data_IF_421053123685
#
_entry.id   IF_421053123685
#
_cell.length_a   1.000
_cell.length_b   1.000
_cell.length_c   1.000
_cell.angle_alpha   90.00
_cell.angle_beta   90.00
_cell.angle_gamma   90.00
#
_symmetry.space_group_name_H-M   'P 1'
#
loop_
_entity.id
_entity.type
_entity.pdbx_description
1 polymer ?
#
# COMPACT_ATOMS: atom_id res chain seq x y z
N UNK A 1 59.60 -40.58 14.42
CA UNK A 1 57.97 -40.72 13.74
C UNK A 1 57.87 -39.61 12.39
N UNK A 2 58.22 -40.47 11.11
CA UNK A 2 57.94 -39.35 10.29
C UNK A 2 56.29 -39.12 9.64
N UNK A 3 56.44 -38.48 8.76
CA UNK A 3 54.77 -37.62 8.64
C UNK A 3 54.31 -38.36 7.57
N UNK A 4 52.77 -38.82 7.10
CA UNK A 4 52.55 -39.43 6.14
C UNK A 4 52.40 -38.66 4.68
N UNK A 5 52.96 -38.97 3.47
CA UNK A 5 52.86 -38.17 2.27
C UNK A 5 51.94 -38.21 1.53
N UNK A 6 52.18 -36.78 0.85
CA UNK A 6 51.32 -36.46 -0.36
C UNK A 6 50.80 -37.43 -1.15
N UNK A 7 49.45 -37.86 -1.54
CA UNK A 7 48.92 -38.37 -2.67
C UNK A 7 48.49 -37.19 -3.89
N UNK A 8 49.07 -37.39 -4.38
CA UNK A 8 48.96 -36.64 -5.97
C UNK A 8 47.25 -37.15 -6.57
N UNK A 9 47.13 -36.96 -6.85
CA UNK A 9 45.63 -37.22 -7.73
C UNK A 9 45.86 -36.44 -8.88
N UNK A 10 45.84 -37.57 -10.22
CA UNK A 10 46.13 -36.63 -11.66
C UNK A 10 45.10 -36.38 -12.09
N UNK A 11 45.13 -35.45 -13.29
CA UNK A 11 44.66 -35.07 -13.86
C UNK A 11 43.62 -35.46 -14.73
N UNK A 12 41.68 -35.00 -14.77
CA UNK A 12 41.57 -35.52 -15.88
C UNK A 12 40.62 -34.36 -16.69
N UNK A 13 41.11 -33.87 -17.54
CA UNK A 13 40.88 -32.97 -18.51
C UNK A 13 39.61 -33.78 -19.85
N UNK A 14 38.60 -33.03 -19.43
CA UNK A 14 38.10 -33.52 -20.46
C UNK A 14 37.17 -32.26 -21.05
N UNK A 15 37.41 -31.80 -22.00
CA UNK A 15 37.10 -30.88 -23.10
C UNK A 15 35.68 -31.47 -23.47
N UNK A 16 34.45 -30.80 -23.18
CA UNK A 16 33.47 -30.72 -23.74
C UNK A 16 33.09 -29.41 -24.73
N UNK A 17 33.51 -29.50 -25.85
CA UNK A 17 33.49 -28.57 -27.17
C UNK A 17 31.87 -29.46 -27.06
N UNK A 18 30.66 -28.98 -26.97
CA UNK A 18 29.45 -29.18 -27.30
C UNK A 18 28.96 -27.47 -27.48
N UNK A 19 29.27 -26.75 -28.98
CA UNK A 19 28.17 -25.82 -30.11
C UNK A 19 27.05 -26.48 -29.80
N UNK A 20 26.31 -26.06 -28.87
CA UNK A 20 24.88 -26.23 -29.29
C UNK A 20 24.12 -24.93 -29.73
N UNK A 21 24.20 -24.88 -31.24
CA UNK A 21 23.97 -24.18 -32.08
C UNK A 21 22.26 -24.24 -31.64
N UNK A 22 21.72 -23.27 -31.00
CA UNK A 22 20.49 -22.46 -30.78
C UNK A 22 19.90 -22.35 -32.39
N UNK A 23 18.80 -22.87 -32.76
CA UNK A 23 18.34 -22.68 -33.86
C UNK A 23 17.91 -21.19 -33.61
N UNK A 24 18.47 -20.34 -35.28
CA UNK A 24 17.59 -18.66 -35.16
C UNK A 24 16.43 -18.32 -35.32
N UNK A 25 15.49 -19.41 -35.34
CA UNK A 25 13.92 -19.61 -35.83
C UNK A 25 13.31 -18.99 -34.21
N UNK A 26 14.02 -18.70 -32.72
CA UNK A 26 13.29 -18.46 -32.00
C UNK A 26 13.33 -16.89 -31.90
N UNK A 27 14.09 -16.29 -32.69
CA UNK A 27 14.63 -14.72 -32.41
C UNK A 27 12.77 -13.93 -33.25
N UNK A 28 11.77 -14.26 -33.86
CA UNK A 28 11.04 -13.99 -34.62
C UNK A 28 9.69 -13.88 -34.03
N UNK A 29 9.41 -14.74 -32.86
CA UNK A 29 8.25 -14.68 -32.66
C UNK A 29 8.44 -13.58 -30.77
N UNK A 30 8.69 -12.58 -30.63
CA UNK A 30 8.96 -11.59 -29.58
C UNK A 30 7.72 -11.22 -29.82
N UNK A 31 6.46 -10.55 -29.09
CA UNK A 31 5.25 -10.43 -29.51
C UNK A 31 5.77 -8.87 -29.22
N UNK A 32 5.74 -8.34 -30.39
CA UNK A 32 5.61 -6.57 -30.26
C UNK A 32 4.77 -6.27 -29.14
N UNK A 33 5.87 -5.76 -28.01
CA UNK A 33 5.33 -5.12 -27.07
C UNK A 33 4.38 -4.05 -27.50
N UNK A 34 3.03 -4.46 -27.35
CA UNK A 34 1.82 -3.18 -27.60
C UNK A 34 2.56 -1.93 -26.71
N UNK A 35 2.72 -1.28 -27.80
CA UNK A 35 2.94 0.46 -27.35
C UNK A 35 1.93 0.37 -26.57
N UNK A 36 1.47 1.05 -25.47
CA UNK A 36 0.57 1.58 -24.44
C UNK A 36 0.36 2.77 -25.82
N UNK A 37 -1.10 2.53 -25.42
CA UNK A 37 -1.54 3.92 -26.54
C UNK A 37 -1.31 4.95 -25.30
N UNK A 38 -0.53 5.96 -25.74
CA UNK A 38 -0.49 7.32 -24.98
C UNK A 38 -1.26 7.86 -25.90
N UNK A 39 -2.88 7.83 -25.79
CA UNK A 39 -3.56 8.46 -26.70
C UNK A 39 -3.28 9.63 -25.87
N UNK A 40 -2.91 10.86 -26.31
CA UNK A 40 -2.73 12.17 -26.11
C UNK A 40 -4.15 12.40 -26.23
N UNK A 41 -4.89 12.06 -25.08
CA UNK A 41 -6.14 12.67 -25.01
C UNK A 41 -6.01 14.54 -24.55
N UNK A 42 -6.29 15.18 -25.58
CA UNK A 42 -6.26 16.34 -26.02
C UNK A 42 -7.70 16.49 -25.02
N UNK A 43 -7.59 17.12 -23.84
CA UNK A 43 -8.65 17.62 -22.80
C UNK A 43 -9.05 19.05 -23.68
N UNK A 44 -9.64 19.20 -24.39
CA UNK A 44 -10.57 20.20 -24.51
C UNK A 44 -11.01 21.25 -23.52
N UNK A 45 -10.18 21.87 -22.69
CA UNK A 45 -10.29 22.77 -21.78
C UNK A 45 -12.41 23.33 -22.21
N UNK A 46 -12.88 23.39 -23.04
CA UNK A 46 -14.42 23.77 -23.29
C UNK A 46 -15.51 23.10 -23.14
N UNK A 47 -15.50 21.86 -22.58
CA UNK A 47 -16.79 21.47 -22.66
C UNK A 47 -16.49 21.33 -20.68
N UNK A 48 -16.75 22.51 -19.88
CA UNK A 48 -17.69 21.89 -18.72
C UNK A 48 -18.35 21.09 -18.61
N UNK A 49 -18.25 19.97 -18.06
CA UNK A 49 -18.74 19.42 -17.51
C UNK A 49 -20.33 20.17 -16.91
N UNK A 50 -21.56 20.13 -17.41
CA UNK A 50 -22.64 20.41 -16.66
C UNK A 50 -22.65 20.02 -15.10
N UNK A 51 -22.53 20.80 -14.62
CA UNK A 51 -22.33 20.72 -12.90
C UNK A 51 -23.22 20.01 -12.63
N UNK A 52 -22.66 18.42 -12.27
CA UNK A 52 -23.41 17.45 -11.74
C UNK A 52 -23.76 18.19 -10.25
N UNK A 53 -24.42 17.73 -9.65
CA UNK A 53 -24.90 18.10 -7.97
C UNK A 53 -23.64 18.01 -7.07
N UNK A 54 -22.87 19.59 -6.98
CA UNK A 54 -21.52 18.83 -5.73
C UNK A 54 -22.27 18.18 -4.53
N UNK A 55 -21.75 17.06 -4.88
CA UNK A 55 -22.56 16.26 -3.39
C UNK A 55 -22.11 16.89 -2.16
N UNK A 56 -22.54 17.33 -1.15
CA UNK A 56 -22.08 18.35 0.19
C UNK A 56 -20.83 17.48 0.53
N UNK A 57 -19.76 18.17 0.16
CA UNK A 57 -18.52 17.71 1.19
C UNK A 57 -18.81 17.23 2.78
N UNK A 58 -18.34 16.72 3.18
CA UNK A 58 -17.69 16.40 4.64
C UNK A 58 -17.14 16.94 5.08
N UNK A 59 -17.42 17.75 6.12
CA UNK A 59 -16.48 18.84 6.69
C UNK A 59 -15.17 18.26 7.70
N UNK A 60 -14.22 18.72 7.64
CA UNK A 60 -12.74 18.05 8.15
C UNK A 60 -12.86 17.85 9.71
N UNK A 61 -14.02 18.97 10.25
CA UNK A 61 -13.97 19.17 12.01
C UNK A 61 -14.72 18.16 12.39
N UNK A 62 -15.51 17.33 11.46
CA UNK A 62 -16.24 16.02 11.60
C UNK A 62 -15.29 14.62 11.06
N UNK A 63 -14.26 14.93 10.73
CA UNK A 63 -13.39 13.63 10.13
C UNK A 63 -12.61 13.76 11.05
N UNK A 64 -12.52 12.01 11.67
CA UNK A 64 -11.42 11.53 12.71
C UNK A 64 -10.42 10.59 11.95
N UNK A 65 -9.07 11.23 11.93
CA UNK A 65 -8.60 10.05 10.99
C UNK A 65 -7.37 9.39 12.19
N UNK A 66 -6.91 8.30 12.01
CA UNK A 66 -6.86 7.23 12.63
C UNK A 66 -5.47 6.67 12.02
N UNK A 67 -4.25 6.35 13.01
CA UNK A 67 -3.10 6.34 12.52
C UNK A 67 -2.54 4.79 13.82
N UNK A 68 -2.81 3.61 13.31
CA UNK A 68 -2.51 2.02 13.81
C UNK A 68 -1.38 1.98 13.64
N UNK A 69 -0.59 1.24 14.64
CA UNK A 69 0.59 0.89 14.71
C UNK A 69 0.63 -0.42 13.82
N UNK A 70 2.13 -0.38 12.92
CA UNK A 70 2.34 -0.99 11.72
C UNK A 70 2.64 -2.41 12.56
N UNK A 71 2.03 -3.40 12.30
CA UNK A 71 2.42 -4.72 12.74
C UNK A 71 2.91 -5.62 11.80
N UNK A 72 3.27 -5.61 10.78
CA UNK A 72 4.26 -5.92 9.64
C UNK A 72 5.78 -6.62 10.11
N UNK A 73 6.27 -8.00 10.18
CA UNK A 73 7.80 -8.08 10.23
C UNK A 73 8.85 -6.91 10.02
N UNK A 74 9.27 -6.48 10.60
CA UNK A 74 10.52 -5.65 10.09
C UNK A 74 9.81 -3.99 9.59
N UNK A 75 8.56 -3.82 9.57
CA UNK A 75 8.36 -2.61 9.63
C UNK A 75 8.61 -1.67 10.82
N UNK A 76 9.41 -0.79 10.06
CA UNK A 76 9.95 0.51 11.48
C UNK A 76 8.93 1.66 11.14
N UNK A 77 8.46 2.21 9.87
CA UNK A 77 7.59 3.46 9.66
C UNK A 77 6.32 3.05 10.38
N UNK A 78 6.04 4.68 10.43
CA UNK A 78 4.60 5.23 11.07
C UNK A 78 4.55 5.89 10.17
N UNK A 79 2.87 6.10 9.68
CA UNK A 79 1.84 6.37 8.22
C UNK A 79 1.94 7.81 8.70
N UNK A 80 2.42 8.62 9.78
CA UNK A 80 2.05 9.45 10.32
C UNK A 80 2.83 10.03 11.86
N UNK A 81 3.59 10.90 11.09
CA UNK A 81 4.56 11.79 12.18
C UNK A 81 4.02 12.32 13.28
N UNK A 82 4.13 13.50 14.38
CA UNK A 82 3.71 13.80 15.27
C UNK A 82 3.58 15.38 14.95
N UNK A 83 4.73 15.92 13.85
CA UNK A 83 4.58 16.89 13.20
C UNK A 83 3.42 17.01 12.24
N UNK A 84 3.33 15.76 11.54
CA UNK A 84 2.42 15.97 10.84
C UNK A 84 0.73 16.06 11.04
N UNK A 85 0.87 15.25 12.29
CA UNK A 85 -0.56 15.10 13.47
C UNK A 85 -0.86 16.80 13.75
N UNK A 86 0.15 17.45 14.35
CA UNK A 86 -0.32 19.03 14.80
C UNK A 86 -0.67 19.24 13.26
N UNK A 87 0.13 19.38 12.12
CA UNK A 87 -0.08 19.91 10.76
C UNK A 87 -1.94 19.41 10.42
N UNK A 88 -2.39 18.34 10.93
CA UNK A 88 -3.77 17.71 10.24
C UNK A 88 -4.46 18.93 11.22
N UNK A 89 -4.36 18.64 12.89
CA UNK A 89 -5.00 19.47 13.42
C UNK A 89 -5.23 21.08 13.27
N UNK A 90 -4.15 21.74 12.43
CA UNK A 90 -4.00 23.04 12.26
C UNK A 90 -4.55 22.94 11.01
N UNK A 91 -5.01 22.19 10.14
CA UNK A 91 -5.89 22.05 8.82
C UNK A 91 -7.31 22.13 9.19
N UNK A 92 -7.74 21.59 10.50
CA UNK A 92 -8.70 21.60 10.73
C UNK A 92 -9.64 20.46 10.85
N UNK A 93 -8.67 19.16 10.83
CA UNK A 93 -8.99 18.12 11.03
C UNK A 93 -9.66 18.00 12.54
N UNK A 94 -10.80 17.30 12.97
CA UNK A 94 -11.66 17.21 14.04
C UNK A 94 -11.20 16.30 14.77
N UNK A 95 -10.05 14.99 14.66
CA UNK A 95 -9.33 14.64 16.16
C UNK A 95 -8.89 13.68 14.65
N UNK A 96 -7.49 13.42 15.73
CA UNK A 96 -6.30 12.42 15.36
C UNK A 96 -6.12 11.59 16.19
N UNK A 97 -6.06 10.40 16.17
CA UNK A 97 -6.45 8.86 17.16
C UNK A 97 -4.84 8.25 16.40
N UNK A 98 -4.20 8.28 17.81
CA UNK A 98 -2.88 7.48 17.27
C UNK A 98 -3.05 6.51 18.06
N UNK A 99 -2.65 4.99 17.76
CA UNK A 99 -2.14 3.53 18.83
C UNK A 99 -1.66 3.95 19.44
N UNK A 100 -1.74 3.39 20.67
CA UNK A 100 -0.24 3.02 22.06
C UNK A 100 0.81 2.23 20.89
N UNK A 101 2.13 3.06 21.07
CA UNK A 101 3.47 3.20 20.72
C UNK A 101 3.70 2.67 18.80
N UNK A 102 2.97 3.21 18.19
CA UNK A 102 2.47 2.94 16.74
C UNK A 102 3.62 3.51 16.35
N UNK A 103 4.14 4.88 16.61
CA UNK A 103 5.67 5.46 16.40
C UNK A 103 6.91 5.24 17.13
N UNK A 104 6.87 3.99 18.09
CA UNK A 104 8.30 3.49 18.86
C UNK A 104 9.66 2.93 17.60
N UNK A 105 9.07 2.03 16.91
CA UNK A 105 9.81 1.48 15.72
C UNK A 105 10.59 2.76 14.91
N UNK A 106 9.91 3.75 14.79
CA UNK A 106 10.84 5.17 13.94
C UNK A 106 10.75 5.75 15.10
N UNK A 107 11.13 5.98 15.91
CA UNK A 107 12.05 6.28 17.41
C UNK A 107 10.95 7.62 17.48
N UNK A 108 9.57 7.88 17.60
CA UNK A 108 8.97 8.79 17.74
C UNK A 108 7.72 8.36 19.11
N UNK A 109 7.97 8.64 19.95
CA UNK A 109 7.47 8.52 21.50
C UNK A 109 5.81 9.00 21.62
N UNK A 110 4.78 8.24 22.54
CA UNK A 110 3.89 8.38 22.74
C UNK A 110 3.45 10.14 23.45
N UNK A 111 4.36 10.29 24.29
CA UNK A 111 4.75 11.93 24.75
C UNK A 111 4.67 12.80 23.32
N UNK A 112 5.51 12.57 22.40
CA UNK A 112 5.21 13.54 21.41
C UNK A 112 4.10 13.77 20.38
N UNK A 113 3.92 12.58 20.14
CA UNK A 113 1.96 12.42 19.18
C UNK A 113 1.10 13.39 20.40
N UNK A 114 0.83 12.98 21.60
CA UNK A 114 0.20 13.89 22.65
C UNK A 114 0.29 15.30 22.89
N UNK A 115 1.95 15.69 23.20
CA UNK A 115 2.11 17.29 22.87
C UNK A 115 1.67 17.49 21.28
N UNK A 116 1.66 17.06 19.94
CA UNK A 116 0.84 17.29 19.26
C UNK A 116 -0.26 17.77 19.03
N UNK A 117 -1.19 17.24 19.94
CA UNK A 117 -2.63 17.09 19.96
C UNK A 117 -3.40 16.30 19.75
N UNK A 118 -2.47 15.15 19.47
CA UNK A 118 -3.36 14.04 18.84
C UNK A 118 -3.38 12.70 20.20
N UNK A 119 -4.56 11.77 20.09
CA UNK A 119 -5.30 11.55 21.30
C UNK A 119 -4.77 10.02 20.68
N UNK A 120 -4.17 9.63 22.12
CA UNK A 120 -3.59 8.16 22.35
C UNK A 120 -5.08 6.92 22.59
N UNK A 121 -4.99 6.07 21.44
CA UNK A 121 -6.05 4.84 22.15
C UNK A 121 -5.74 3.69 22.05
N UNK A 122 -6.37 2.99 22.04
CA UNK A 122 -6.76 1.64 21.92
C UNK A 122 -6.60 0.94 20.76
N UNK A 123 -6.11 -0.43 19.92
CA UNK A 123 -6.56 -0.38 18.98
C UNK A 123 -7.61 -0.97 18.37
N UNK A 124 -8.38 -1.50 18.84
CA UNK A 124 -10.07 -1.86 18.65
C UNK A 124 -10.86 -0.56 18.92
N UNK A 125 -10.55 0.58 19.54
CA UNK A 125 -11.35 1.77 19.69
C UNK A 125 -10.77 2.86 18.41
N UNK A 126 -9.66 2.14 17.93
CA UNK A 126 -8.88 3.49 17.21
C UNK A 126 -9.95 2.74 15.39
N UNK A 127 -9.98 1.36 15.58
CA UNK A 127 -10.42 0.90 14.35
C UNK A 127 -12.30 1.33 13.62
N UNK A 128 -12.66 1.09 14.91
CA UNK A 128 -13.73 1.77 14.99
C UNK A 128 -14.79 2.93 14.95
N UNK A 129 -13.64 4.04 14.70
CA UNK A 129 -13.72 5.66 15.46
C UNK A 129 -13.05 5.84 14.44
N UNK A 130 -12.16 5.76 13.33
CA UNK A 130 -11.45 6.66 12.84
C UNK A 130 -12.40 6.63 10.84
N UNK A 131 -12.43 7.61 10.63
CA UNK A 131 -12.98 7.86 9.43
C UNK A 131 -12.01 7.91 8.31
N UNK A 132 -10.74 8.29 8.47
CA UNK A 132 -9.50 7.96 7.59
C UNK A 132 -8.63 7.20 8.44
N UNK A 133 -7.92 5.83 7.85
CA UNK A 133 -7.37 5.59 8.28
C UNK A 133 -6.02 5.50 7.35
N UNK A 134 -4.58 5.84 7.86
CA UNK A 134 -3.48 5.83 7.67
C UNK A 134 -2.52 4.73 8.05
N UNK A 135 -2.08 3.87 7.61
CA UNK A 135 -1.30 2.79 7.21
C UNK A 135 -0.33 3.07 6.36
N UNK A 136 0.90 2.13 6.46
CA UNK A 136 1.97 2.19 5.83
C UNK A 136 1.67 0.58 4.97
N UNK A 137 1.93 -0.13 5.83
CA UNK A 137 1.58 -1.64 4.98
C UNK A 137 0.03 -2.27 4.81
N UNK A 138 -0.81 -2.62 3.90
CA UNK A 138 -1.74 -2.84 3.68
C UNK A 138 -2.34 -3.89 4.90
N UNK A 139 -3.36 -3.58 5.75
CA UNK A 139 -4.14 -4.06 6.69
C UNK A 139 -3.87 -5.64 6.60
N UNK A 140 -4.11 -6.22 7.94
CA UNK A 140 -4.02 -7.97 7.96
C UNK A 140 -5.71 -8.52 7.60
N UNK A 141 -5.27 -9.36 6.88
CA UNK A 141 -6.75 -9.74 6.43
C UNK A 141 -8.06 -10.00 7.49
N UNK A 142 -7.25 -11.56 8.77
CA UNK A 142 -8.04 -11.54 9.34
C UNK A 142 -7.99 -10.73 10.97
N UNK A 143 -7.02 -9.95 10.90
CA UNK A 143 -6.82 -9.00 12.02
C UNK A 143 -7.40 -7.70 12.16
N UNK A 144 -7.27 -7.16 10.58
CA UNK A 144 -7.51 -5.49 10.93
C UNK A 144 -8.50 -5.32 10.23
N UNK A 145 -9.23 -5.81 8.97
CA UNK A 145 -9.93 -5.42 8.10
C UNK A 145 -11.34 -5.64 8.25
N UNK A 146 -11.84 -6.48 9.26
CA UNK A 146 -12.68 -6.69 10.00
C UNK A 146 -13.32 -6.10 10.76
N UNK A 147 -12.34 -5.46 11.42
CA UNK A 147 -12.43 -4.47 12.55
C UNK A 147 -12.53 -2.70 12.00
N UNK A 148 -12.49 -2.72 10.76
CA UNK A 148 -12.16 -1.35 10.11
C UNK A 148 -13.60 -0.85 9.70
N UNK A 149 -13.65 0.44 10.15
CA UNK A 149 -15.51 1.07 10.41
C UNK A 149 -16.25 1.05 8.86
N UNK A 150 -17.14 0.52 8.85
CA UNK A 150 -17.85 0.44 7.78
C UNK A 150 -17.91 2.05 6.94
N UNK A 151 -17.67 2.09 5.34
CA UNK A 151 -17.87 3.17 4.65
C UNK A 151 -16.53 3.85 5.04
N UNK A 152 -15.46 4.02 5.88
CA UNK A 152 -14.45 4.77 6.23
C UNK A 152 -13.47 4.14 4.92
N UNK A 153 -12.35 5.32 4.93
CA UNK A 153 -11.60 5.60 4.11
C UNK A 153 -10.27 4.68 4.34
N UNK A 154 -9.39 3.80 3.74
CA UNK A 154 -8.35 3.05 4.03
C UNK A 154 -7.09 3.78 2.83
N UNK A 155 -5.85 4.42 3.46
CA UNK A 155 -4.66 4.62 2.86
C UNK A 155 -3.81 4.29 3.15
N UNK A 156 -3.18 3.17 2.13
CA UNK A 156 -1.99 2.32 2.19
C UNK A 156 -1.26 1.61 1.07
N UNK A 157 -0.05 1.19 0.92
CA UNK A 157 0.66 0.36 0.34
C UNK A 157 -0.05 -1.03 -0.13
N UNK A 158 -1.31 -1.05 -0.69
CA UNK A 158 -2.18 -2.37 -0.61
C UNK A 158 -2.14 -3.22 -1.43
N UNK A 159 -1.16 -2.98 -2.83
CA UNK A 159 -0.64 -3.95 -3.52
C UNK A 159 -2.08 -4.74 -3.62
N UNK A 160 -2.82 -4.34 -5.00
CA UNK A 160 -4.21 -4.91 -5.04
C UNK A 160 -3.95 -6.38 -6.06
N UNK A 161 -3.36 -6.22 -6.28
CA UNK A 161 -2.67 -7.64 -7.32
C UNK A 161 -1.85 -8.77 -6.52
N UNK A 162 -1.84 -8.60 -5.38
CA UNK A 162 -1.23 -9.22 -4.28
C UNK A 162 -2.07 -9.79 -3.27
N UNK A 163 -3.17 -8.91 -2.69
CA UNK A 163 -3.48 -8.89 -2.08
C UNK A 163 -5.16 -8.95 -2.27
N UNK A 164 -5.97 -9.82 -2.79
CA UNK A 164 -7.35 -9.71 -3.78
C UNK A 164 -8.18 -10.15 -2.45
N UNK A 165 -7.71 -10.76 -1.20
CA UNK A 165 -8.52 -11.22 -0.54
C UNK A 165 -8.78 -9.51 0.83
N UNK A 166 -7.98 -8.97 1.10
CA UNK A 166 -8.01 -7.92 1.47
C UNK A 166 -8.89 -7.25 0.89
N UNK A 167 -8.47 -6.74 -0.74
CA UNK A 167 -9.88 -5.76 -1.25
C UNK A 167 -11.10 -6.28 -1.23
N UNK A 168 -11.09 -7.41 -1.43
CA UNK A 168 -12.50 -7.78 -1.31
C UNK A 168 -13.18 -8.17 -0.09
N UNK A 169 -12.26 -8.07 1.15
CA UNK A 169 -13.18 -7.54 2.45
C UNK A 169 -13.48 -6.30 2.60
N UNK A 170 -12.48 -5.35 2.57
CA UNK A 170 -12.70 -4.04 2.16
C UNK A 170 -13.59 -3.20 1.60
N UNK A 171 -14.01 -4.10 0.58
CA UNK A 171 -15.37 -3.85 -0.34
C UNK A 171 -16.71 -4.53 -0.01
N UNK A 172 -16.74 -5.22 0.90
CA UNK A 172 -17.68 -6.23 1.57
C UNK A 172 -18.17 -4.60 2.50
N UNK A 173 -17.18 -4.17 3.08
CA UNK A 173 -17.50 -3.39 3.70
C UNK A 173 -17.64 -2.03 3.38
N UNK A 174 -17.60 -1.66 2.43
CA UNK A 174 -18.27 -0.59 1.65
C UNK A 174 -16.60 0.45 1.96
N UNK A 175 -15.58 -0.01 2.38
CA UNK A 175 -14.39 1.25 2.38
C UNK A 175 -13.35 1.13 1.50
N UNK A 176 -13.24 2.94 1.59
CA UNK A 176 -12.99 3.58 0.16
C UNK A 176 -11.34 2.95 0.27
N UNK A 177 -11.00 2.57 -0.33
CA UNK A 177 -9.08 2.03 -0.04
C UNK A 177 -8.25 2.94 -1.88
N UNK A 178 -7.67 3.91 -0.53
CA UNK A 178 -6.46 4.24 -1.49
C UNK A 178 -5.63 3.56 -1.42
N UNK A 179 -4.77 2.66 -2.72
CA UNK A 179 -3.79 2.27 -2.84
C UNK A 179 -3.04 2.93 -3.29
N UNK A 180 -1.67 3.46 -2.51
CA UNK A 180 -0.31 3.42 -2.74
C UNK A 180 0.37 2.96 -3.11
N UNK A 181 0.90 3.04 -4.38
CA UNK A 181 1.87 2.28 -5.05
C UNK A 181 2.74 2.48 -6.02
N UNK A 182 4.22 2.05 -6.43
CA UNK A 182 5.03 2.57 -6.70
C UNK A 182 4.75 2.64 -8.18
N UNK A 183 3.50 2.63 -8.92
CA UNK A 183 2.81 2.64 -10.53
C UNK A 183 1.79 4.13 -10.31
N UNK A 184 1.74 4.67 -9.36
CA UNK A 184 0.48 5.61 -9.31
C UNK A 184 -0.43 5.15 -7.88
N UNK A 185 -1.30 6.37 -7.77
CA UNK A 185 -1.96 6.13 -7.06
C UNK A 185 -3.19 5.57 -8.07
N UNK A 186 -3.36 4.22 -7.09
CA UNK A 186 -5.32 3.55 -7.72
C UNK A 186 -5.93 3.75 -6.75
N UNK A 187 -7.20 4.69 -6.87
CA UNK A 187 -8.58 4.70 -6.42
C UNK A 187 -9.27 3.11 -6.77
N UNK A 188 -9.30 2.37 -5.73
CA UNK A 188 -10.64 1.53 -5.67
C UNK A 188 -12.26 1.80 -5.30
N UNK A 189 -13.05 2.03 -6.00
CA UNK A 189 -14.36 2.35 -6.05
C UNK A 189 -14.85 0.58 -5.57
N UNK A 190 -15.92 0.91 -4.41
CA UNK A 190 -16.43 0.11 -4.20
C UNK A 190 -17.76 -0.91 -4.79
N UNK A 191 -17.79 -0.31 -6.19
CA UNK A 191 -19.52 -0.44 -6.77
C UNK A 191 -19.17 -0.97 -8.41
N UNK A 192 -18.31 -1.17 -8.80
CA UNK A 192 -17.92 -1.69 -10.31
C UNK A 192 -17.53 -3.17 -10.31
N UNK A 193 -18.61 -3.52 -10.60
CA UNK A 193 -18.51 -5.20 -11.13
C UNK A 193 -17.62 -5.31 -12.62
N UNK A 194 -16.13 -5.77 -12.07
CA UNK A 194 -15.44 -6.09 -12.94
C UNK A 194 -15.79 -7.41 -13.65
N UNK A 195 -16.91 -7.95 -13.58
CA UNK A 195 -16.95 -9.31 -14.31
C UNK A 195 -17.94 -8.76 -15.72
N UNK A 196 -17.92 -7.58 -16.39
CA UNK A 196 -18.35 -6.94 -17.63
C UNK A 196 -17.80 -6.61 -18.71
N UNK A 197 -16.65 -6.80 -18.50
CA UNK A 197 -16.03 -6.92 -19.58
C UNK A 197 -15.37 -7.53 -20.63
N UNK A 198 -15.49 -7.92 -21.70
CA UNK A 198 -15.58 -8.80 -23.07
C UNK A 198 -14.42 -9.55 -23.61
#
# INVERSE_FOLDING_TARGET
>A
MPPPRSLAVAGFRRAFHSSLLVPQQYLLDRPRARRCFHSSIKWSHDTQPDSLPEAPGVPYESLTVGVPRETFPGEQRVALTPTNAALLLKKGFGKVLVEHHAGVNAQFLDEQYAAAGATLVPREQLFQSSDIMLKVRAPLYDQESNHIKQGSTVISFLYPSQNKMIVESLASRRVNAFAVCSRGMCIQHPAHDYNSLP
#
